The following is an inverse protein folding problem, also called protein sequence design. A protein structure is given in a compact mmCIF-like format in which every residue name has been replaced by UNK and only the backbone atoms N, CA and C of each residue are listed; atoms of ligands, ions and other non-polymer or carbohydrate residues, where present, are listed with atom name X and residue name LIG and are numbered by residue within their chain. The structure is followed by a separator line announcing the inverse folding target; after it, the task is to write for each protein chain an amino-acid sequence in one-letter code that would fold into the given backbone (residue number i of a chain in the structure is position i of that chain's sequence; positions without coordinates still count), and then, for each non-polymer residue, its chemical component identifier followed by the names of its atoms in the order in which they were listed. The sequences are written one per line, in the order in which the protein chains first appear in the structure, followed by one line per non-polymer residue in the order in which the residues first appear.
data_IF_390566835603
#
_entry.id   IF_390566835603
#
_cell.length_a   1.000
_cell.length_b   1.000
_cell.length_c   1.000
_cell.angle_alpha   90.00
_cell.angle_beta   90.00
_cell.angle_gamma   90.00
#
_symmetry.space_group_name_H-M   'P 1'
#
loop_
_entity.id
_entity.type
_entity.pdbx_description
1 polymer ?
#
# COMPACT_ATOMS: atom_id res chain seq x y z
N UNK A 1 6.48 18.09 -5.89
CA UNK A 1 5.50 17.21 -6.77
C UNK A 1 6.60 15.89 -6.82
N UNK A 2 6.20 14.63 -6.66
CA UNK A 2 6.96 13.50 -6.76
C UNK A 2 6.64 13.88 -8.94
N UNK A 3 8.11 13.93 -9.71
CA UNK A 3 7.58 13.84 -11.00
C UNK A 3 7.71 12.40 -11.79
N UNK A 4 7.88 11.07 -11.35
CA UNK A 4 8.00 10.37 -11.57
C UNK A 4 7.65 9.00 -10.29
N UNK A 5 7.71 7.71 -11.44
CA UNK A 5 7.34 6.32 -9.88
C UNK A 5 8.22 6.10 -9.37
N UNK A 6 8.60 6.11 -7.44
CA UNK A 6 9.81 5.38 -6.86
C UNK A 6 8.95 3.91 -6.60
N UNK A 7 10.40 3.31 -7.14
CA UNK A 7 9.96 1.89 -6.36
C UNK A 7 11.35 1.65 -4.81
N UNK A 8 10.58 0.31 -4.26
CA UNK A 8 10.77 0.16 -3.15
C UNK A 8 10.27 -1.20 -2.74
N UNK A 9 10.16 -1.63 -0.88
CA UNK A 9 10.12 -2.40 -0.63
C UNK A 9 9.18 -2.47 0.43
N UNK A 10 8.33 -3.44 0.61
CA UNK A 10 7.66 -3.38 2.25
C UNK A 10 8.34 -4.40 3.26
N UNK A 11 8.97 -3.26 3.78
CA UNK A 11 9.87 -4.06 4.80
C UNK A 11 11.25 -3.70 4.21
N UNK A 12 12.21 -3.85 5.29
CA UNK A 12 13.25 -3.50 5.13
C UNK A 12 14.54 -4.74 4.08
N UNK A 13 15.37 -4.13 3.44
CA UNK A 13 15.95 -5.13 2.30
C UNK A 13 16.25 -6.51 3.32
N UNK A 14 16.44 -7.74 2.71
CA UNK A 14 16.91 -8.19 3.24
C UNK A 14 18.05 -8.65 3.44
N UNK A 15 18.60 -8.48 2.60
CA UNK A 15 20.36 -8.17 2.63
C UNK A 15 20.87 -6.79 3.51
N UNK A 16 19.97 -5.84 4.50
CA UNK A 16 20.51 -5.12 5.22
C UNK A 16 21.78 -5.46 6.62
N UNK A 17 22.43 -4.96 6.11
CA UNK A 17 23.51 -4.64 6.93
C UNK A 17 23.19 -5.02 8.60
N UNK A 18 23.50 -6.24 9.18
CA UNK A 18 23.66 -5.94 11.06
C UNK A 18 23.83 -4.87 11.76
N UNK A 19 24.38 -3.93 11.01
CA UNK A 19 24.65 -2.71 11.99
C UNK A 19 24.77 -1.46 10.94
N UNK A 20 24.03 -0.71 11.04
CA UNK A 20 23.20 -0.37 12.10
C UNK A 20 21.95 -1.26 12.12
N UNK A 21 21.58 -2.11 11.30
CA UNK A 21 20.62 -2.56 11.07
C UNK A 21 19.32 -2.16 11.42
N UNK A 22 18.36 -2.80 11.37
CA UNK A 22 16.64 -2.61 11.32
C UNK A 22 16.32 -1.16 10.29
N UNK A 23 15.34 -0.52 10.93
CA UNK A 23 14.67 0.13 9.93
C UNK A 23 15.84 1.49 9.34
N UNK A 24 16.60 1.97 10.13
CA UNK A 24 17.93 2.58 10.13
C UNK A 24 19.03 1.75 8.88
N UNK A 25 18.93 0.94 9.22
CA UNK A 25 20.06 0.29 8.30
C UNK A 25 19.63 -0.11 6.70
N UNK A 26 18.26 -0.29 7.00
CA UNK A 26 16.94 -0.73 5.89
C UNK A 26 17.22 0.39 4.75
N UNK A 27 16.49 1.82 5.47
CA UNK A 27 16.81 2.90 4.38
C UNK A 27 18.42 3.39 3.94
N UNK A 28 19.17 3.39 4.86
CA UNK A 28 20.60 2.87 4.09
C UNK A 28 20.83 2.11 2.71
N UNK A 29 20.21 0.77 3.08
CA UNK A 29 20.53 -0.27 2.21
C UNK A 29 19.31 0.08 1.06
N UNK A 30 18.38 0.53 0.87
CA UNK A 30 17.17 0.87 0.22
C UNK A 30 17.96 2.12 -0.83
N UNK A 31 18.74 3.38 -0.48
CA UNK A 31 19.74 3.91 -0.93
C UNK A 31 20.91 3.63 -1.74
N UNK A 32 21.54 2.62 -1.13
CA UNK A 32 22.42 1.77 -1.93
C UNK A 32 21.77 1.09 -2.53
N UNK A 33 20.58 0.57 -3.05
CA UNK A 33 20.32 -0.36 -4.12
C UNK A 33 19.79 0.59 -5.35
N UNK A 34 19.33 1.96 -4.99
CA UNK A 34 18.99 3.04 -6.09
C UNK A 34 17.35 2.83 -6.29
N UNK A 35 17.20 2.46 -4.81
CA UNK A 35 15.57 2.35 -4.66
C UNK A 35 15.13 3.82 -4.03
N UNK A 36 13.83 4.04 -3.95
CA UNK A 36 13.77 5.30 -3.63
C UNK A 36 12.73 5.59 -2.45
N UNK A 37 11.86 4.45 -2.18
CA UNK A 37 10.75 4.16 -1.22
C UNK A 37 11.19 2.98 0.03
N UNK A 38 10.21 3.26 1.32
CA UNK A 38 10.18 2.01 2.19
C UNK A 38 8.85 2.27 2.71
N UNK A 39 8.66 1.06 2.81
CA UNK A 39 7.26 0.98 3.73
C UNK A 39 7.84 0.01 4.83
N UNK A 40 7.27 0.70 5.68
CA UNK A 40 7.42 0.42 7.45
C UNK A 40 6.68 -0.44 7.79
N UNK A 41 6.99 -2.24 7.74
CA UNK A 41 6.29 -3.15 8.01
C UNK A 41 6.00 -3.39 9.24
N UNK A 42 4.82 -2.35 9.58
CA UNK A 42 4.76 -2.99 11.00
C UNK A 42 2.93 -3.92 11.09
N UNK A 43 3.45 -4.53 10.80
CA UNK A 43 2.30 -5.67 10.30
C UNK A 43 1.45 -6.38 11.40
N UNK A 44 2.14 -6.67 12.26
CA UNK A 44 2.06 -7.22 13.77
C UNK A 44 1.53 -6.23 15.16
N UNK A 45 2.27 -5.26 15.34
CA UNK A 45 2.06 -4.22 16.26
C UNK A 45 3.12 -2.41 16.22
N UNK A 46 2.45 -2.00 16.15
CA UNK A 46 3.81 -0.70 16.51
C UNK A 46 4.40 -0.89 17.64
N UNK A 47 5.10 -0.85 17.63
CA UNK A 47 6.48 -1.47 19.09
C UNK A 47 7.88 -0.48 18.29
N UNK A 48 7.59 1.11 18.61
CA UNK A 48 8.92 1.79 17.95
C UNK A 48 8.74 3.21 19.08
N UNK A 49 9.80 3.04 19.46
CA UNK A 49 9.91 4.52 20.44
C UNK A 49 10.49 5.94 19.68
N UNK A 50 9.90 7.32 20.43
CA UNK A 50 9.80 8.82 19.50
C UNK A 50 11.31 8.80 19.24
N UNK A 51 12.32 7.91 20.08
CA UNK A 51 13.85 8.51 19.44
C UNK A 51 14.24 7.62 18.22
N UNK A 52 13.17 6.47 18.18
CA UNK A 52 13.72 5.22 16.68
C UNK A 52 13.19 6.24 16.13
N UNK A 53 12.01 6.67 16.14
CA UNK A 53 10.85 7.52 14.94
C UNK A 53 11.70 8.70 14.37
N UNK A 54 12.52 9.62 15.10
CA UNK A 54 13.18 10.78 15.01
C UNK A 54 14.12 10.16 14.08
N UNK A 55 15.67 8.99 14.41
CA UNK A 55 16.07 8.42 13.60
C UNK A 55 15.70 8.17 12.55
N UNK A 56 14.95 7.58 12.06
CA UNK A 56 13.94 7.16 10.70
C UNK A 56 13.97 8.35 9.81
N UNK A 57 13.07 9.59 10.34
CA UNK A 57 12.68 10.69 10.11
C UNK A 57 14.10 11.36 9.30
N UNK A 58 15.01 11.77 10.04
CA UNK A 58 16.22 11.89 9.80
C UNK A 58 16.65 11.48 9.31
N UNK A 59 17.18 10.12 8.50
CA UNK A 59 17.81 9.15 7.86
C UNK A 59 17.04 9.25 6.60
N UNK A 60 15.67 8.87 6.29
CA UNK A 60 15.00 9.04 4.94
C UNK A 60 15.01 10.36 4.30
N UNK A 61 14.58 11.57 5.08
CA UNK A 61 14.99 12.96 4.77
C UNK A 61 16.53 13.29 4.34
N UNK A 62 17.22 12.99 5.08
CA UNK A 62 18.71 12.96 4.19
C UNK A 62 18.71 12.18 3.06
N UNK A 63 18.52 10.68 2.69
CA UNK A 63 19.03 10.02 2.14
C UNK A 63 17.40 10.16 0.84
N UNK A 64 16.80 11.26 0.81
CA UNK A 64 15.41 11.31 0.07
C UNK A 64 14.59 10.19 -0.25
N UNK A 65 14.32 9.50 0.90
CA UNK A 65 13.46 8.22 1.14
C UNK A 65 12.15 8.27 1.25
N UNK A 66 11.11 8.01 0.20
CA UNK A 66 9.80 8.04 0.60
C UNK A 66 9.66 7.34 1.25
N UNK A 67 8.56 7.97 2.49
CA UNK A 67 8.27 6.72 3.58
C UNK A 67 6.90 6.68 3.41
N UNK A 68 6.64 5.56 3.88
CA UNK A 68 4.92 4.51 4.53
C UNK A 68 5.23 4.25 5.77
N UNK A 69 4.00 3.59 5.74
CA UNK A 69 3.64 2.90 7.00
C UNK A 69 2.33 1.47 6.48
N UNK A 70 3.17 -0.05 6.67
CA UNK A 70 2.02 -0.53 6.74
C UNK A 70 1.52 -1.16 8.15
N UNK A 71 0.47 -0.24 8.50
CA UNK A 71 -0.55 -0.66 9.87
C UNK A 71 -0.68 -2.53 9.90
N UNK A 72 -0.77 -2.66 11.66
CA UNK A 72 -1.05 -3.97 11.48
C UNK A 72 -1.94 -4.49 11.33
N UNK A 73 -2.03 -6.16 10.60
CA UNK A 73 -2.90 -6.95 9.50
C UNK A 73 -4.01 -7.14 10.84
N UNK A 74 -3.84 -6.93 11.62
CA UNK A 74 -5.35 -8.13 12.57
C UNK A 74 -6.23 -6.23 12.92
N UNK A 75 -6.93 -5.92 11.61
CA UNK A 75 -7.87 -5.03 11.66
C UNK A 75 -9.75 -5.26 11.03
N UNK A 76 -10.52 -4.96 11.80
CA UNK A 76 -11.94 -5.11 11.27
C UNK A 76 -12.63 -3.52 11.49
N UNK A 77 -12.55 -2.78 10.40
CA UNK A 77 -13.35 -1.69 10.64
C UNK A 77 -14.45 -2.05 10.71
N UNK A 78 -14.99 -2.94 10.06
CA UNK A 78 -16.44 -3.68 9.51
C UNK A 78 -16.55 -4.40 11.20
N UNK A 79 -16.21 -4.48 12.10
CA UNK A 79 -16.25 -5.56 13.01
C UNK A 79 -17.72 -5.23 13.86
N UNK A 80 -18.12 -6.59 14.11
CA UNK A 80 -19.69 -6.53 15.03
C UNK A 80 -19.85 -6.08 16.23
N UNK A 81 -18.59 -6.51 16.95
CA UNK A 81 -18.52 -6.58 18.35
C UNK A 81 -17.93 -5.03 18.63
N UNK A 82 -18.14 -4.17 19.80
CA UNK A 82 -17.48 -2.90 20.14
C UNK A 82 -15.99 -3.62 20.46
N UNK A 83 -15.48 -4.29 21.24
CA UNK A 83 -14.15 -4.69 21.13
C UNK A 83 -13.12 -4.74 20.17
N UNK A 84 -13.52 -5.55 19.07
CA UNK A 84 -12.58 -5.79 18.32
C UNK A 84 -12.59 -4.23 17.62
N UNK A 85 -13.92 -3.73 16.86
CA UNK A 85 -13.77 -2.46 16.38
C UNK A 85 -12.63 -1.11 17.29
N UNK A 86 -12.63 -1.27 18.49
CA UNK A 86 -12.00 -0.33 19.42
C UNK A 86 -10.32 -0.60 19.17
N UNK A 87 -10.19 -2.06 19.22
CA UNK A 87 -8.92 -2.88 19.11
C UNK A 87 -8.38 -2.17 17.56
N UNK A 88 -9.28 -2.67 16.28
CA UNK A 88 -8.79 -1.65 14.86
C UNK A 88 -8.44 -0.76 14.84
N UNK A 89 -9.79 0.31 15.50
CA UNK A 89 -9.24 1.87 15.54
C UNK A 89 -7.51 2.01 16.55
N UNK A 90 -7.96 1.73 17.46
CA UNK A 90 -6.29 1.69 17.85
C UNK A 90 -4.89 1.48 17.66
N UNK A 91 -5.08 0.26 16.56
CA UNK A 91 -4.16 0.04 16.10
C UNK A 91 -3.70 1.08 14.81
N UNK A 92 -5.02 1.36 14.29
CA UNK A 92 -4.88 1.98 13.25
C UNK A 92 -4.20 3.56 13.21
N UNK A 93 -4.84 3.81 14.83
CA UNK A 93 -4.32 5.51 15.20
C UNK A 93 -2.96 5.43 15.87
N UNK A 94 -2.64 4.31 16.48
CA UNK A 94 -1.12 3.76 16.82
C UNK A 94 0.01 4.12 15.94
N UNK A 95 -0.84 3.70 14.87
CA UNK A 95 0.33 3.55 13.25
C UNK A 95 0.37 4.70 12.70
N UNK A 96 -0.70 5.53 12.54
CA UNK A 96 -0.52 6.97 11.86
C UNK A 96 0.14 7.92 12.86
N UNK A 97 -0.05 8.23 14.02
CA UNK A 97 0.88 8.42 15.23
C UNK A 97 2.05 8.34 14.64
N UNK A 98 2.57 6.98 15.02
CA UNK A 98 3.99 6.92 14.99
C UNK A 98 4.55 7.06 13.67
N UNK A 99 3.98 6.55 12.84
CA UNK A 99 3.88 6.75 10.99
C UNK A 99 3.86 8.09 10.99
N UNK A 100 3.86 9.65 11.41
CA UNK A 100 3.71 11.10 11.27
C UNK A 100 5.05 10.91 12.35
N UNK A 101 5.07 10.46 13.52
CA UNK A 101 7.06 11.49 13.87
C UNK A 101 7.77 10.79 12.96
N UNK A 102 7.34 9.49 12.55
CA UNK A 102 8.36 8.76 12.10
C UNK A 102 9.08 9.13 10.35
N UNK A 103 7.84 10.43 10.09
CA UNK A 103 7.98 11.03 8.58
C UNK A 103 7.46 9.97 7.50
N UNK A 104 6.76 9.12 8.02
CA UNK A 104 5.74 8.82 6.74
C UNK A 104 4.38 9.92 6.80
N UNK A 105 3.83 9.59 5.75
CA UNK A 105 2.44 9.81 5.35
C UNK A 105 1.44 9.38 4.95
N UNK A 106 1.59 8.20 4.39
CA UNK A 106 0.60 7.09 4.24
C UNK A 106 0.60 6.10 5.13
N UNK A 107 -0.49 5.81 5.60
CA UNK A 107 -0.67 4.58 6.59
C UNK A 107 -1.90 3.64 5.61
N UNK A 108 -0.93 2.93 5.01
CA UNK A 108 -1.56 1.53 4.52
C UNK A 108 -2.24 0.33 5.60
N UNK A 109 -3.46 0.31 5.52
CA UNK A 109 -4.17 -0.67 6.04
C UNK A 109 -5.02 -1.74 5.52
N UNK A 110 -5.65 -2.60 6.06
CA UNK A 110 -6.65 -3.81 5.82
C UNK A 110 -7.95 -3.18 5.99
N UNK A 111 -8.87 -2.84 5.58
CA UNK A 111 -10.11 -2.13 6.22
C UNK A 111 -11.12 -3.13 6.81
N UNK A 112 -10.77 -4.51 6.39
CA UNK A 112 -11.52 -5.43 7.31
C UNK A 112 -12.37 -6.43 6.59
N UNK A 113 -13.54 -7.25 7.32
CA UNK A 113 -13.76 -8.16 6.41
C UNK A 113 -15.57 -7.74 6.40
N UNK A 114 -16.24 -8.03 5.59
CA UNK A 114 -17.65 -8.42 5.14
C UNK A 114 -18.80 -8.93 6.63
N UNK A 115 -17.79 -9.97 7.54
CA UNK A 115 -18.45 -10.80 8.62
C UNK A 115 -19.97 -11.44 8.10
N UNK A 116 -19.99 -11.25 6.71
CA UNK A 116 -21.64 -11.65 6.43
C UNK A 116 -22.34 -10.26 6.18
N UNK A 117 -22.23 -9.51 6.27
CA UNK A 117 -23.05 -8.01 6.18
C UNK A 117 -23.03 -7.86 4.34
N UNK A 118 -24.40 -7.54 3.94
CA UNK A 118 -24.45 -6.83 2.54
C UNK A 118 -22.98 -5.93 2.20
N UNK A 119 -22.54 -5.93 1.14
CA UNK A 119 -21.52 -4.75 0.88
C UNK A 119 -22.11 -3.09 1.27
N UNK A 120 -23.19 -2.93 0.63
CA UNK A 120 -23.54 -1.50 1.35
C UNK A 120 -23.39 -0.99 2.56
N UNK A 121 -23.97 -2.23 3.42
CA UNK A 121 -23.63 -1.75 4.74
C UNK A 121 -22.34 -1.83 5.61
N UNK A 122 -21.71 -2.62 4.88
CA UNK A 122 -20.41 -3.00 5.70
C UNK A 122 -19.59 -1.33 4.85
N UNK A 123 -19.71 -1.23 4.17
CA UNK A 123 -19.56 0.12 3.20
C UNK A 123 -20.04 1.80 4.43
N UNK A 124 -21.27 1.95 4.64
CA UNK A 124 -21.68 2.71 5.30
C UNK A 124 -21.07 2.60 6.88
N UNK A 125 -20.93 0.95 7.31
CA UNK A 125 -19.87 0.97 9.18
C UNK A 125 -18.24 1.40 8.74
N UNK A 126 -17.73 1.44 7.33
CA UNK A 126 -16.42 1.37 7.43
C UNK A 126 -16.19 2.90 7.05
N UNK A 127 -17.20 3.29 6.08
CA UNK A 127 -17.25 4.74 5.95
C UNK A 127 -17.00 5.80 6.89
N UNK A 128 -18.13 5.41 7.94
CA UNK A 128 -18.35 6.23 8.79
C UNK A 128 -17.51 6.26 10.05
N UNK A 129 -17.10 4.80 10.03
CA UNK A 129 -15.72 4.75 11.70
C UNK A 129 -13.78 5.35 10.99
N UNK A 130 -14.10 5.22 9.49
CA UNK A 130 -13.06 5.65 8.78
C UNK A 130 -13.01 7.19 8.93
N UNK A 131 -14.17 7.69 8.49
CA UNK A 131 -13.82 9.57 8.91
C UNK A 131 -13.95 9.74 10.46
N UNK A 132 -15.08 9.07 11.22
CA UNK A 132 -14.01 9.40 12.70
C UNK A 132 -12.95 9.41 12.98
N UNK A 133 -12.06 8.34 12.54
CA UNK A 133 -10.30 8.26 12.66
C UNK A 133 -9.47 9.65 11.90
N UNK A 134 -10.16 9.87 10.67
CA UNK A 134 -9.53 10.80 10.21
C UNK A 134 -9.98 12.23 11.03
N UNK A 135 -10.70 12.47 11.56
CA UNK A 135 -11.37 13.64 12.13
C UNK A 135 -10.32 13.85 13.43
N UNK A 136 -10.45 12.60 13.99
CA UNK A 136 -9.62 12.79 15.34
C UNK A 136 -8.01 12.81 15.16
N UNK A 137 -7.09 12.20 14.30
CA UNK A 137 -6.08 12.22 13.79
C UNK A 137 -5.52 13.98 13.11
N UNK A 138 -6.58 14.41 12.62
CA UNK A 138 -6.64 15.67 12.58
C UNK A 138 -6.73 17.38 13.35
N UNK A 139 -7.56 16.40 14.64
CA UNK A 139 -8.12 17.53 15.76
C UNK A 139 -5.96 17.45 16.61
N UNK A 140 -5.33 16.01 16.45
CA UNK A 140 -4.55 15.89 16.85
C UNK A 140 -3.10 16.08 16.24
N UNK A 141 -3.26 17.33 15.14
CA UNK A 141 -1.93 17.69 14.38
C UNK A 141 -1.26 16.64 13.44
N UNK A 142 -2.16 15.70 13.25
CA UNK A 142 -1.37 14.59 12.49
C UNK A 142 -1.57 14.13 11.53
N UNK A 143 -1.15 15.29 10.60
CA UNK A 143 -1.41 14.90 9.21
C UNK A 143 -0.78 13.88 8.37
N UNK A 144 -1.79 12.85 7.90
CA UNK A 144 -1.42 11.77 7.50
C UNK A 144 -2.05 11.15 6.26
N UNK A 145 -2.16 10.56 5.47
CA UNK A 145 -3.53 10.46 4.19
C UNK A 145 -3.27 8.46 5.02
N UNK A 146 -4.78 8.25 5.28
CA UNK A 146 -4.80 6.71 5.17
C UNK A 146 -5.26 6.03 4.10
N UNK A 147 -4.73 5.00 3.99
CA UNK A 147 -4.82 4.44 2.42
C UNK A 147 -5.25 2.94 2.59
N UNK A 148 -6.57 2.69 3.09
CA UNK A 148 -7.12 1.34 2.75
C UNK A 148 -7.03 0.69 1.52
N UNK A 149 -6.39 -0.57 1.70
CA UNK A 149 -5.99 -1.50 0.67
C UNK A 149 -6.98 -2.24 -0.22
N UNK A 150 -6.84 -2.18 -1.43
CA UNK A 150 -7.31 -3.51 -2.33
C UNK A 150 -7.57 -4.89 -1.94
N UNK A 151 -8.18 -5.78 -1.64
CA UNK A 151 -7.81 -7.06 -0.77
C UNK A 151 -7.95 -8.07 -1.65
N UNK A 152 -7.45 -9.25 -1.30
CA UNK A 152 -7.15 -10.55 -2.22
C UNK A 152 -8.08 -11.55 -2.37
N UNK A 153 -9.41 -11.02 -1.10
CA UNK A 153 -10.20 -12.10 -0.92
C UNK A 153 -11.80 -11.84 -1.06
N UNK A 154 -12.56 -12.54 -1.63
CA UNK A 154 -13.92 -12.12 -1.74
C UNK A 154 -15.32 -11.72 -0.58
N UNK A 155 -14.25 -12.52 0.75
CA UNK A 155 -15.36 -12.36 2.07
C UNK A 155 -14.30 -11.15 2.58
N UNK A 156 -13.25 -10.09 2.10
CA UNK A 156 -13.11 -9.13 3.07
C UNK A 156 -13.33 -7.66 1.89
N UNK A 157 -13.94 -6.94 2.73
CA UNK A 157 -13.45 -5.58 2.41
C UNK A 157 -12.86 -4.72 1.81
N UNK A 158 -12.77 -4.67 1.12
CA UNK A 158 -11.73 -3.44 -0.15
C UNK A 158 -11.94 -3.56 -1.56
N UNK A 159 -12.73 -3.92 -2.32
CA UNK A 159 -12.69 -4.12 -3.72
C UNK A 159 -12.27 -2.55 -4.47
N UNK A 160 -11.61 -2.67 -5.68
CA UNK A 160 -11.40 -1.12 -6.02
C UNK A 160 -12.34 -0.07 -6.27
N UNK A 161 -13.47 -0.56 -6.36
CA UNK A 161 -14.46 0.62 -6.45
C UNK A 161 -14.97 0.83 -4.82
N UNK A 162 -14.68 0.11 -3.63
CA UNK A 162 -14.64 0.56 -2.66
C UNK A 162 -13.30 1.31 -1.81
N UNK A 163 -12.56 1.12 -2.08
CA UNK A 163 -11.51 1.79 -2.09
C UNK A 163 -11.30 3.33 -2.71
N UNK A 164 -12.19 3.58 -3.76
CA UNK A 164 -12.10 4.78 -4.64
C UNK A 164 -13.28 5.54 -4.18
N UNK A 165 -14.15 4.35 -3.45
CA UNK A 165 -15.64 5.25 -3.20
C UNK A 165 -14.99 5.98 -1.85
N UNK A 166 -14.40 5.43 -1.07
CA UNK A 166 -13.82 6.00 0.72
C UNK A 166 -12.85 7.08 0.15
N UNK A 167 -12.07 7.01 -0.84
CA UNK A 167 -11.13 8.16 -0.73
C UNK A 167 -12.03 9.19 -1.58
N UNK A 168 -12.99 9.51 -2.41
CA UNK A 168 -14.14 10.39 -2.80
C UNK A 168 -14.38 10.85 -1.59
N UNK A 169 -15.22 9.79 -0.50
CA UNK A 169 -16.32 10.15 0.13
C UNK A 169 -15.61 11.22 1.41
N UNK A 170 -14.36 11.14 1.76
CA UNK A 170 -13.46 11.39 3.14
C UNK A 170 -12.22 11.92 2.90
N UNK A 171 -12.23 13.17 2.81
CA UNK A 171 -10.76 13.81 2.49
C UNK A 171 -9.57 13.72 3.30
N UNK A 172 -8.54 13.34 3.19
CA UNK A 172 -7.61 12.68 4.10
C UNK A 172 -7.63 10.97 3.96
N UNK A 173 -8.55 10.42 3.09
CA UNK A 173 -8.24 8.92 2.77
C UNK A 173 -7.73 8.92 0.97
N UNK A 174 -7.03 8.55 0.44
CA UNK A 174 -6.51 7.77 -0.84
C UNK A 174 -6.40 5.90 -1.33
N UNK A 175 -6.58 5.26 -2.22
CA UNK A 175 -6.53 4.02 -2.03
C UNK A 175 -5.12 3.56 -1.91
N UNK A 176 -4.77 2.39 -1.18
CA UNK A 176 -3.22 1.65 -1.85
C UNK A 176 -4.26 0.09 -2.64
N UNK A 177 -3.21 0.84 -3.86
CA UNK A 177 -3.58 -0.42 -5.14
C UNK A 177 -2.90 -1.53 -4.85
N UNK A 178 -2.96 -2.68 -4.46
CA UNK A 178 -2.45 -4.32 -4.61
C UNK A 178 -3.14 -4.61 -5.62
N UNK A 179 -2.15 -4.60 -6.42
CA UNK A 179 -2.50 -5.43 -8.02
C UNK A 179 -2.32 -6.86 -7.89
N UNK A 180 -1.32 -7.48 -7.02
CA UNK A 180 -1.41 -9.12 -6.69
C UNK A 180 -2.48 -9.48 -6.24
N UNK A 181 -3.50 -8.32 -5.07
CA UNK A 181 -4.75 -8.75 -4.56
C UNK A 181 -5.79 -8.67 -5.28
N UNK A 182 -6.10 -7.64 -6.34
CA UNK A 182 -6.77 -7.91 -7.58
C UNK A 182 -6.96 -8.84 -8.12
N UNK A 183 -6.05 -9.60 -8.66
CA UNK A 183 -5.57 -10.78 -9.75
C UNK A 183 -6.17 -11.80 -9.29
N UNK A 184 -6.08 -12.06 -7.28
CA UNK A 184 -6.18 -13.02 -7.02
C UNK A 184 -7.67 -13.25 -6.29
N UNK A 185 -8.39 -11.91 -6.23
CA UNK A 185 -9.66 -11.77 -5.88
C UNK A 185 -10.86 -12.64 -6.64
N UNK A 186 -10.63 -13.10 -7.71
CA UNK A 186 -11.76 -13.60 -8.88
C UNK A 186 -11.26 -15.09 -8.47
N UNK A 187 -10.00 -15.87 -8.26
CA UNK A 187 -9.93 -16.77 -8.26
C UNK A 187 -9.67 -17.75 -9.24
N UNK A 188 -9.57 -17.12 -10.57
CA UNK A 188 -9.95 -17.48 -11.51
C UNK A 188 -8.54 -17.23 -13.01
N UNK A 189 -7.53 -16.32 -12.49
CA UNK A 189 -6.66 -15.92 -13.36
C UNK A 189 -6.84 -14.78 -13.74
N UNK A 190 -8.04 -14.06 -13.91
CA UNK A 190 -8.71 -12.91 -14.33
C UNK A 190 -7.99 -11.65 -13.87
N UNK A 191 -8.49 -10.80 -14.05
CA UNK A 191 -7.53 -9.49 -13.90
C UNK A 191 -5.73 -9.56 -14.19
N UNK A 192 -5.65 -9.70 -15.58
CA UNK A 192 -4.03 -10.01 -15.58
C UNK A 192 -4.12 -9.93 -17.00
N UNK A 193 -4.36 -8.64 -17.20
CA UNK A 193 -4.19 -8.05 -18.89
C UNK A 193 -3.56 -6.41 -18.69
N UNK A 194 -2.85 -6.17 -19.80
CA UNK A 194 -2.90 -4.37 -20.18
C UNK A 194 -4.18 -3.73 -20.05
N UNK A 195 -5.63 -4.63 -20.73
CA UNK A 195 -6.47 -3.45 -20.72
C UNK A 195 -7.13 -3.70 -19.48
N UNK A 196 -7.08 -4.12 -18.72
CA UNK A 196 -7.57 -4.59 -17.02
C UNK A 196 -6.85 -3.66 -16.00
N UNK A 197 -5.44 -3.65 -16.66
CA UNK A 197 -4.89 -2.93 -15.52
C UNK A 197 -5.57 -0.93 -16.23
N UNK A 198 -5.41 -1.48 -17.37
CA UNK A 198 -5.65 0.09 -17.88
C UNK A 198 -7.14 0.99 -17.49
N UNK A 199 -7.99 -0.61 -17.54
CA UNK A 199 -9.33 0.18 -16.86
C UNK A 199 -9.18 0.21 -15.15
N UNK A 200 -8.82 -0.46 -14.59
CA UNK A 200 -8.07 0.19 -12.80
C UNK A 200 -7.57 1.59 -12.93
N UNK A 201 -6.74 1.67 -13.58
CA UNK A 201 -6.43 3.17 -13.50
C UNK A 201 -7.28 3.90 -14.21
N UNK A 202 -8.16 3.70 -15.02
CA UNK A 202 -9.03 4.88 -15.54
C UNK A 202 -10.31 4.92 -14.51
N UNK A 203 -10.60 3.51 -13.85
CA UNK A 203 -11.66 4.17 -12.32
C UNK A 203 -10.93 4.58 -11.80
N UNK A 204 -9.71 4.90 -11.18
CA UNK A 204 -9.30 5.77 -10.58
C UNK A 204 -9.51 6.99 -10.52
N UNK A 205 -8.75 7.10 -11.75
CA UNK A 205 -8.53 8.65 -12.61
C UNK A 205 -10.26 9.29 -12.64
N UNK A 206 -11.16 7.99 -12.88
CA UNK A 206 -12.86 9.06 -13.04
C UNK A 206 -13.33 9.39 -11.67
N UNK A 207 -12.88 8.52 -10.94
CA UNK A 207 -13.72 8.59 -9.24
C UNK A 207 -12.67 9.44 -7.96
N UNK A 208 -11.61 10.28 -8.83
CA UNK A 208 -10.50 10.54 -7.83
C UNK A 208 -9.86 11.81 -8.71
N UNK A 209 -9.91 11.89 -9.93
CA UNK A 209 -9.73 13.13 -10.39
C UNK A 209 -7.91 12.68 -11.03
N UNK A 210 -7.65 13.74 -11.60
CA UNK A 210 -5.99 13.62 -11.84
C UNK A 210 -5.08 13.74 -10.43
N UNK A 211 -5.58 13.87 -9.02
CA UNK A 211 -4.36 13.18 -8.66
C UNK A 211 -4.58 12.20 -7.83
N UNK A 212 -5.75 11.21 -8.40
CA UNK A 212 -5.63 9.63 -8.19
C UNK A 212 -4.55 9.10 -9.05
N UNK A 213 -4.12 9.44 -10.30
CA UNK A 213 -3.20 9.01 -10.59
C UNK A 213 -1.63 9.73 -10.48
N UNK A 214 -1.86 10.76 -9.61
CA UNK A 214 -0.74 11.44 -9.64
C UNK A 214 0.37 11.51 -8.01
N UNK A 215 -0.54 10.77 -7.19
CA UNK A 215 -0.45 10.39 -5.42
C UNK A 215 -0.93 9.05 -5.56
N UNK A 216 0.08 7.64 -6.24
CA UNK A 216 -0.64 6.71 -6.30
C UNK A 216 0.18 5.69 -5.16
N UNK A 217 -0.21 5.11 -4.70
CA UNK A 217 0.07 4.32 -3.46
C UNK A 217 -0.09 2.46 -4.22
N UNK A 218 1.09 1.70 -4.85
CA UNK A 218 0.89 0.68 -5.13
C UNK A 218 1.61 -0.34 -4.74
N UNK A 219 0.99 -1.76 -4.34
CA UNK A 219 1.88 -2.71 -3.74
C UNK A 219 1.35 -3.41 -5.07
N UNK A 220 2.84 -4.35 -5.14
CA UNK A 220 2.75 -5.30 -6.28
C UNK A 220 3.54 -6.80 -5.51
N UNK A 221 3.84 -7.91 -6.20
CA UNK A 221 4.00 -9.23 -5.68
C UNK A 221 3.12 -10.26 -6.59
N UNK A 222 4.68 -11.51 -6.60
CA UNK A 222 3.59 -12.30 -7.21
C UNK A 222 2.65 -12.98 -6.12
N UNK A 223 1.67 -13.80 -6.94
CA UNK A 223 0.39 -14.21 -5.94
C UNK A 223 0.12 -15.26 -6.28
N UNK A 224 -0.26 -16.73 -5.02
CA UNK A 224 -0.68 -17.96 -5.33
C UNK A 224 -1.86 -17.86 -4.99
N UNK A 225 -2.72 -18.19 -5.46
CA UNK A 225 -4.61 -17.88 -5.32
C UNK A 225 -5.23 -19.44 -5.28
N UNK A 226 -6.62 -19.21 -5.24
CA UNK A 226 -7.31 -20.27 -5.37
C UNK A 226 -8.59 -19.98 -6.13
N UNK A 227 -9.64 -20.84 -5.98
CA UNK A 227 -11.19 -20.28 -6.48
C UNK A 227 -11.88 -19.18 -5.24
N UNK A 228 -10.99 -19.27 -3.79
CA UNK A 228 -11.38 -18.39 -2.46
C UNK A 228 -10.67 -17.32 -2.30
N UNK A 229 -9.80 -16.84 -3.63
CA UNK A 229 -8.55 -15.87 -3.51
C UNK A 229 -7.38 -16.07 -3.21
N UNK A 230 -6.77 -15.23 -2.88
CA UNK A 230 -5.18 -14.87 -2.00
C UNK A 230 -4.85 -16.07 -1.09
N UNK A 231 -3.82 -16.58 -1.15
CA UNK A 231 -3.16 -17.50 -0.47
C UNK A 231 -1.83 -17.36 0.19
N UNK A 232 -0.83 -16.55 -0.58
CA UNK A 232 0.84 -16.13 0.01
C UNK A 232 1.02 -15.75 -0.98
N UNK A 233 1.86 -14.49 -0.67
CA UNK A 233 2.72 -14.13 -1.64
C UNK A 233 3.78 -14.97 -2.19
N UNK A 234 4.25 -14.61 -3.62
CA UNK A 234 5.19 -15.58 -4.45
C UNK A 234 6.19 -14.04 -4.80
N UNK A 235 7.34 -14.89 -5.48
CA UNK A 235 8.31 -14.10 -6.11
C UNK A 235 7.60 -14.21 -7.18
N UNK A 236 8.01 -12.48 -8.21
CA UNK A 236 7.44 -12.15 -9.34
C UNK A 236 7.09 -13.46 -10.68
N UNK A 237 8.68 -13.81 -10.58
CA UNK A 237 9.57 -14.81 -11.60
C UNK A 237 8.74 -16.40 -11.28
N UNK A 238 8.07 -16.75 -10.13
CA UNK A 238 7.53 -17.71 -9.57
C UNK A 238 5.56 -17.75 -9.50
N UNK A 239 5.12 -16.64 -10.29
CA UNK A 239 3.59 -16.32 -10.16
C UNK A 239 3.47 -15.83 -11.93
N UNK A 240 2.26 -15.80 -11.71
CA UNK A 240 1.30 -15.24 -13.15
C UNK A 240 1.33 -13.90 -13.50
N UNK A 241 1.39 -13.43 -12.34
CA UNK A 241 1.18 -12.14 -12.69
C UNK A 241 1.86 -11.68 -13.69
N UNK A 242 0.80 -10.77 -14.33
CA UNK A 242 1.47 -9.83 -15.96
C UNK A 242 2.28 -8.49 -15.48
N UNK A 243 3.26 -8.32 -14.88
CA UNK A 243 4.03 -6.97 -14.15
C UNK A 243 4.09 -6.28 -15.37
N UNK A 244 5.14 -6.65 -16.34
CA UNK A 244 5.31 -5.86 -17.54
C UNK A 244 3.92 -5.64 -18.26
N UNK A 245 2.78 -5.67 -18.46
CA UNK A 245 1.94 -5.15 -18.77
C UNK A 245 1.26 -4.39 -17.81
N UNK A 246 1.39 -4.40 -16.75
CA UNK A 246 1.12 -3.39 -15.58
C UNK A 246 1.95 -2.73 -15.72
N UNK A 247 3.45 -2.24 -15.15
CA UNK A 247 4.45 -1.56 -15.05
C UNK A 247 4.04 -0.23 -16.91
N UNK A 248 3.76 -0.89 -18.28
CA UNK A 248 3.48 -0.61 -18.86
C UNK A 248 1.83 0.17 -18.93
N UNK A 249 0.81 0.14 -18.58
CA UNK A 249 0.03 0.76 -18.36
C UNK A 249 0.09 1.95 -17.42
N UNK A 250 1.08 1.66 -15.94
CA UNK A 250 1.50 2.91 -15.37
C UNK A 250 1.95 4.19 -15.90
N UNK A 251 2.92 3.71 -16.86
CA UNK A 251 3.36 4.53 -17.92
C UNK A 251 2.77 5.26 -18.62
N UNK A 252 1.48 4.66 -19.46
CA UNK A 252 1.25 5.05 -20.33
C UNK A 252 -0.36 6.32 -20.09
N UNK A 253 -0.53 5.85 -18.65
CA UNK A 253 -1.24 7.13 -18.04
C UNK A 253 -0.62 8.02 -17.39
N UNK A 254 0.92 8.11 -17.16
CA UNK A 254 1.60 9.12 -16.60
C UNK A 254 1.73 8.89 -15.20
N UNK A 255 1.63 7.54 -14.59
CA UNK A 255 0.84 7.77 -13.19
C UNK A 255 2.89 8.46 -12.41
N UNK A 256 2.56 8.58 -11.28
CA UNK A 256 3.01 9.18 -10.33
C UNK A 256 3.32 8.34 -8.96
N UNK A 257 4.01 8.61 -8.01
CA UNK A 257 3.77 8.03 -6.72
C UNK A 257 4.65 6.86 -6.52
N UNK A 258 4.35 5.67 -6.15
CA UNK A 258 5.47 4.71 -5.46
C UNK A 258 4.52 3.65 -5.90
N UNK A 259 5.57 2.35 -6.22
CA UNK A 259 5.08 0.92 -6.18
C UNK A 259 6.48 0.70 -5.20
N UNK A 260 5.58 -0.59 -4.58
CA UNK A 260 6.11 -0.99 -3.23
C UNK A 260 6.08 -2.58 -3.35
N UNK A 261 7.44 -3.37 -3.04
CA UNK A 261 7.34 -4.98 -4.00
C UNK A 261 6.96 -5.35 -2.14
N UNK A 262 5.94 -6.29 -2.46
CA UNK A 262 5.83 -7.30 -1.04
C UNK A 262 6.13 -9.04 -1.66
N UNK A 263 6.75 -8.92 -2.56
CA UNK A 263 7.27 -10.37 -2.38
C UNK A 263 8.42 -11.12 -1.75
N UNK A 264 8.52 -12.16 -1.43
CA UNK A 264 9.25 -12.42 -0.56
C UNK A 264 10.68 -12.39 -0.69
N UNK A 265 11.48 -12.08 -1.93
CA UNK A 265 12.40 -11.80 -2.35
C UNK A 265 13.10 -9.93 -2.00
N UNK A 266 11.99 -9.75 -1.80
CA UNK A 266 11.79 -8.08 -1.44
C UNK A 266 12.95 -7.16 -2.39
N UNK A 267 14.02 -7.15 -2.12
CA UNK A 267 14.94 -6.08 -3.10
C UNK A 267 14.96 -6.67 -4.29
N UNK A 268 15.08 -8.04 -4.52
CA UNK A 268 15.40 -8.53 -5.65
C UNK A 268 14.37 -7.93 -7.02
N UNK A 269 13.14 -8.48 -6.44
CA UNK A 269 11.82 -7.76 -7.13
C UNK A 269 11.67 -6.80 -7.05
N UNK A 270 11.93 -5.71 -6.26
CA UNK A 270 11.84 -4.61 -6.38
C UNK A 270 12.60 -3.69 -7.50
N UNK A 271 13.88 -3.80 -7.44
CA UNK A 271 15.09 -3.87 -8.44
C UNK A 271 14.31 -4.53 -10.04
N UNK A 272 13.94 -5.60 -9.95
CA UNK A 272 13.37 -6.27 -11.22
C UNK A 272 12.29 -5.41 -11.69
N UNK A 273 11.13 -4.41 -10.97
CA UNK A 273 10.27 -4.08 -11.21
C UNK A 273 11.05 -2.69 -11.72
N UNK A 274 11.54 -2.13 -11.20
CA UNK A 274 12.60 -0.77 -11.21
C UNK A 274 12.95 -0.87 -12.52
N UNK A 275 13.88 -2.01 -12.78
CA UNK A 275 14.97 -2.01 -13.65
C UNK A 275 13.81 -2.02 -15.30
N UNK A 276 12.81 -3.39 -14.89
CA UNK A 276 11.79 -3.25 -16.08
C UNK A 276 11.13 -1.79 -16.69
N UNK A 277 10.52 -1.11 -15.77
CA UNK A 277 10.21 0.20 -16.04
C UNK A 277 10.61 0.87 -16.60
N UNK A 278 11.96 1.38 -15.95
CA UNK A 278 13.28 1.82 -16.39
C UNK A 278 13.33 1.83 -18.41
N UNK A 279 13.17 0.65 -18.65
CA UNK A 279 13.69 -0.63 -20.34
C UNK A 279 12.31 0.26 -20.88
N UNK A 280 11.25 0.14 -20.53
CA UNK A 280 9.96 0.82 -21.03
C UNK A 280 9.93 1.74 -21.43
N UNK A 281 10.42 2.58 -20.13
CA UNK A 281 9.97 3.83 -20.65
C UNK A 281 11.47 4.47 -21.80
N UNK A 282 12.76 4.00 -21.68
CA UNK A 282 13.38 3.71 -22.80
C UNK A 282 13.23 3.23 -24.42
N UNK A 283 12.41 2.75 -24.44
CA UNK A 283 11.94 1.68 -25.50
C UNK A 283 11.02 2.73 -26.38
N UNK A 284 10.35 4.05 -25.47
CA UNK A 284 9.24 4.91 -26.11
C UNK A 284 9.95 6.23 -26.73
N UNK A 285 11.53 6.59 -26.40
CA UNK A 285 11.71 7.36 -27.12
C UNK A 285 12.78 6.96 -28.45
#
# INVERSE_FOLDING_TARGET
MEDKLRFGTVGSPLSTPPRPGGTVGGLQRIHELGLEALELAWVRSVRVSEETCRQIRATAEALGIALSVHAPYFMNLNAKDRAGYRASRERLMAAARAGYQAGARDIVFHPGSYQGARPERAYETVRRRLQEIVEELREEGVEVILRPETMGKSALFGTLDEVIQLSRDIPGVLPCIDFAHLHARAGDGSFNSYEEFMDALRRVAAGLGPRGLQELHIHVSGIAYTRKGERHHLNLQEADLRYEELLQALIDVGARGRVLCESPNLEEDALLLQGTYRRLLAGKG
#
